data_IF_550849678761
#
_entry.id   IF_550849678761
#
_cell.length_a   1.000
_cell.length_b   1.000
_cell.length_c   1.000
_cell.angle_alpha   90.00
_cell.angle_beta   90.00
_cell.angle_gamma   90.00
#
_symmetry.space_group_name_H-M   'P 1'
#
loop_
_entity.id
_entity.type
_entity.pdbx_description
1 polymer ?
#
# COMPACT_ATOMS: atom_id res chain seq x y z
N UNK A 1 10.52 -5.47 -5.19
CA UNK A 1 9.25 -4.82 -4.91
C UNK A 1 9.44 -3.78 -5.29
N UNK A 2 10.08 -2.69 -4.57
CA UNK A 2 9.79 -1.31 -4.89
C UNK A 2 10.25 -0.73 -6.32
N UNK A 3 10.98 -1.14 -7.16
CA UNK A 3 10.90 -1.07 -8.76
C UNK A 3 9.90 -1.33 -9.31
N UNK A 4 8.51 -2.12 -9.02
CA UNK A 4 7.18 -2.64 -9.42
C UNK A 4 6.23 -1.31 -8.66
N UNK A 5 6.70 -1.11 -7.61
CA UNK A 5 5.63 -0.38 -6.84
C UNK A 5 5.65 1.22 -7.31
N UNK A 6 6.53 1.32 -7.64
CA UNK A 6 7.77 2.85 -8.50
C UNK A 6 6.96 2.56 -9.83
N UNK A 7 6.36 1.97 -10.23
CA UNK A 7 5.54 1.83 -11.73
C UNK A 7 4.39 2.46 -11.23
N UNK A 8 3.61 1.83 -10.20
CA UNK A 8 2.09 2.15 -10.33
C UNK A 8 1.91 3.79 -9.16
N UNK A 9 3.00 3.82 -8.44
CA UNK A 9 2.87 4.98 -7.47
C UNK A 9 4.47 5.89 -7.22
N UNK A 10 3.74 6.66 -7.26
CA UNK A 10 4.80 8.28 -6.81
C UNK A 10 5.64 7.97 -5.81
N UNK A 11 5.11 7.60 -4.78
CA UNK A 11 5.94 7.68 -3.29
C UNK A 11 5.82 6.23 -2.96
N UNK A 12 7.11 5.76 -3.13
CA UNK A 12 7.44 4.68 -2.05
C UNK A 12 8.90 4.56 -1.80
N UNK A 13 9.11 4.20 -0.49
CA UNK A 13 10.06 4.43 0.59
C UNK A 13 10.73 3.35 1.60
N UNK A 14 11.68 3.20 2.14
CA UNK A 14 11.89 2.11 2.94
C UNK A 14 11.60 2.32 4.33
N UNK A 15 10.85 1.75 5.22
CA UNK A 15 10.75 1.59 6.65
C UNK A 15 11.72 2.34 7.28
N UNK A 16 13.19 1.96 7.48
CA UNK A 16 14.04 2.55 7.63
C UNK A 16 14.39 3.93 7.36
N UNK A 17 13.99 4.30 6.83
CA UNK A 17 13.68 6.02 6.26
C UNK A 17 12.28 7.02 6.82
N UNK A 18 11.50 5.80 6.99
CA UNK A 18 10.50 6.80 7.67
C UNK A 18 10.65 6.28 9.40
N UNK A 19 11.10 5.68 10.04
CA UNK A 19 11.30 5.83 11.28
C UNK A 19 12.11 4.29 12.32
N UNK A 20 13.30 3.79 10.72
CA UNK A 20 14.21 3.17 11.58
C UNK A 20 13.52 1.41 11.24
N UNK A 21 12.75 1.01 11.27
CA UNK A 21 12.07 0.17 11.29
C UNK A 21 12.41 -0.59 9.95
N UNK A 22 13.30 -1.82 9.95
CA UNK A 22 13.73 -2.45 9.25
C UNK A 22 12.93 -3.79 8.23
N UNK A 23 13.22 -3.36 6.82
CA UNK A 23 12.99 -4.46 6.07
C UNK A 23 11.20 -4.46 5.51
N UNK A 24 10.68 -3.39 5.45
CA UNK A 24 9.50 -2.73 4.91
C UNK A 24 9.38 -1.78 4.00
N UNK A 25 7.97 -1.29 3.47
CA UNK A 25 8.27 -0.85 2.29
C UNK A 25 6.97 0.40 3.30
N UNK A 26 7.79 1.99 2.78
CA UNK A 26 6.78 3.15 3.31
C UNK A 26 6.05 3.52 1.92
N UNK A 27 4.49 3.89 1.87
CA UNK A 27 4.05 4.35 1.01
C UNK A 27 2.95 5.75 1.52
N UNK A 28 2.71 6.29 0.34
CA UNK A 28 1.74 7.07 1.16
C UNK A 28 0.11 7.26 0.48
N UNK A 29 -0.77 6.78 1.35
CA UNK A 29 -1.81 6.74 0.78
C UNK A 29 -2.62 8.09 0.88
N UNK A 30 -2.00 9.45 0.58
CA UNK A 30 -3.09 10.43 0.62
C UNK A 30 -3.22 11.09 -0.74
N UNK A 31 -2.30 10.74 -1.72
CA UNK A 31 -2.50 10.71 -3.15
C UNK A 31 -3.40 10.25 -4.09
N UNK A 32 -4.51 9.19 -3.47
CA UNK A 32 -5.81 8.18 -4.36
C UNK A 32 -5.00 8.00 -5.42
N UNK A 33 -4.03 7.40 -5.29
CA UNK A 33 -3.08 6.63 -6.64
C UNK A 33 -4.31 5.25 -6.79
N UNK A 34 -4.32 5.11 -8.00
CA UNK A 34 -5.46 3.83 -8.65
C UNK A 34 -4.42 2.68 -9.23
N UNK A 35 -5.22 1.77 -9.06
CA UNK A 35 -4.66 0.33 -10.00
C UNK A 35 -6.28 0.07 -10.54
N UNK A 36 -6.10 0.40 -11.83
CA UNK A 36 -7.47 -0.64 -12.63
C UNK A 36 -8.11 0.86 -12.42
N UNK A 37 -8.32 1.84 -12.62
CA UNK A 37 -8.97 3.10 -12.69
C UNK A 37 -9.17 3.31 -10.97
N UNK A 38 -9.27 2.39 -10.14
CA UNK A 38 -9.84 2.80 -8.62
C UNK A 38 -8.38 3.06 -7.60
N UNK A 39 -8.97 3.84 -6.44
CA UNK A 39 -7.87 3.97 -5.61
C UNK A 39 -7.34 3.20 -4.88
N UNK A 40 -6.27 2.73 -4.71
CA UNK A 40 -5.57 1.61 -3.72
C UNK A 40 -5.94 1.88 -2.46
N UNK A 41 -5.69 2.83 -2.09
CA UNK A 41 -6.11 2.84 -0.77
C UNK A 41 -6.73 4.27 -0.08
N UNK A 42 -7.25 3.57 0.72
CA UNK A 42 -9.05 4.47 1.43
C UNK A 42 -9.44 4.34 2.33
N UNK A 43 -8.76 4.73 3.49
CA UNK A 43 -8.22 4.60 4.91
C UNK A 43 -10.27 4.27 5.32
N UNK A 44 -11.15 5.19 5.03
CA UNK A 44 -12.58 5.35 5.38
C UNK A 44 -13.54 4.71 4.45
N UNK A 45 -12.83 3.78 3.06
CA UNK A 45 -13.56 3.28 2.10
C UNK A 45 -14.58 1.88 2.75
N UNK A 46 -15.57 1.82 2.19
CA UNK A 46 -16.59 1.27 2.37
C UNK A 46 -16.97 0.06 1.01
N UNK A 47 -17.85 -0.88 1.08
CA UNK A 47 -18.40 -1.74 0.19
C UNK A 47 -17.12 -3.05 -0.36
N UNK A 48 -18.18 -3.27 -1.68
CA UNK A 48 -17.15 -4.67 -2.32
C UNK A 48 -16.00 -4.59 -2.35
N UNK A 49 -15.38 -3.21 -2.85
CA UNK A 49 -14.61 -3.11 -3.60
C UNK A 49 -13.23 -3.09 -2.60
N UNK A 50 -13.50 -2.83 -1.37
CA UNK A 50 -12.27 -2.35 -0.53
C UNK A 50 -12.74 -3.64 0.81
N UNK A 51 -11.31 -3.49 1.46
CA UNK A 51 -11.11 -4.79 2.88
C UNK A 51 -10.54 -3.86 3.60
N UNK A 52 -10.82 -3.13 4.54
CA UNK A 52 -10.18 -2.55 5.62
C UNK A 52 -9.47 -1.51 5.13
N UNK A 53 -10.45 -0.46 3.80
CA UNK A 53 -9.09 0.73 3.16
C UNK A 53 -8.95 0.56 2.29
N UNK A 54 -8.31 -0.94 1.66
CA UNK A 54 -7.46 -1.83 0.49
C UNK A 54 -8.25 -2.03 -0.40
N UNK A 55 -8.19 -1.67 -1.49
CA UNK A 55 -9.10 -2.16 -2.59
C UNK A 55 -8.11 -3.57 -2.79
N UNK A 56 -9.44 -4.47 -2.94
CA UNK A 56 -9.27 -5.91 -2.80
C UNK A 56 -8.38 -6.54 -3.94
N UNK A 57 -8.19 -6.01 -4.83
CA UNK A 57 -7.45 -6.41 -6.10
C UNK A 57 -6.08 -5.78 -6.19
N UNK A 58 -5.86 -4.52 -5.73
CA UNK A 58 -4.63 -4.50 -5.26
C UNK A 58 -4.00 -5.39 -4.46
N UNK A 59 -4.75 -5.68 -2.95
CA UNK A 59 -4.00 -6.42 -2.14
C UNK A 59 -3.59 -7.94 -2.68
N UNK A 60 -4.76 -8.53 -3.21
CA UNK A 60 -4.39 -9.72 -4.09
C UNK A 60 -3.08 -10.07 -4.58
N UNK A 61 -2.73 -8.65 -5.50
CA UNK A 61 -1.83 -8.53 -6.21
C UNK A 61 -0.26 -8.77 -5.50
N UNK A 62 -0.56 -7.58 -4.38
CA UNK A 62 0.67 -7.44 -3.37
C UNK A 62 0.67 -8.77 -2.54
N UNK A 63 -0.37 -9.15 -2.16
CA UNK A 63 -0.16 -10.87 -1.53
C UNK A 63 0.61 -12.08 -2.51
N UNK A 64 0.16 -11.57 -4.00
CA UNK A 64 0.94 -12.76 -4.73
C UNK A 64 2.54 -12.76 -4.94
N UNK A 65 2.72 -11.11 -4.43
CA UNK A 65 4.46 -11.14 -4.72
C UNK A 65 5.13 -11.71 -3.57
N UNK A 66 4.54 -12.00 -2.24
CA UNK A 66 4.75 -12.05 -1.05
C UNK A 66 4.85 -11.18 -0.05
N UNK A 67 3.95 -9.87 -0.06
CA UNK A 67 3.83 -9.14 0.47
C UNK A 67 2.47 -8.72 1.11
N UNK A 68 2.51 -8.05 2.43
CA UNK A 68 0.58 -7.80 2.63
C UNK A 68 0.71 -6.09 3.11
N UNK A 69 -0.19 -5.31 2.71
CA UNK A 69 -0.30 -4.08 3.53
C UNK A 69 -0.92 -3.92 5.09
N UNK A 70 -0.36 -2.81 5.61
CA UNK A 70 -0.35 -2.86 7.18
C UNK A 70 -0.79 -0.98 7.31
N UNK A 71 -1.82 -0.29 7.52
CA UNK A 71 -2.05 0.73 8.07
C UNK A 71 -1.17 1.51 9.46
N UNK A 72 -0.43 2.79 8.67
CA UNK A 72 0.08 3.01 10.12
C UNK A 72 -0.87 4.19 11.04
N UNK A 73 -1.02 4.87 9.74
CA UNK A 73 -2.04 5.86 9.92
C UNK A 73 -3.02 5.87 8.72
N UNK A 74 -4.53 7.12 9.19
CA UNK A 74 -4.95 7.43 7.64
C UNK A 74 -4.48 7.80 6.33
N UNK A 75 -2.95 8.34 6.20
CA UNK A 75 -2.45 9.07 5.69
C UNK A 75 -1.02 7.56 4.80
N UNK A 76 -0.81 6.78 5.30
CA UNK A 76 0.34 6.31 5.45
C UNK A 76 0.42 4.26 5.66
N UNK A 77 1.08 3.76 4.77
CA UNK A 77 0.63 2.45 4.56
C UNK A 77 2.00 2.13 4.81
N UNK A 78 2.05 0.87 5.21
CA UNK A 78 3.46 -0.61 5.20
C UNK A 78 3.04 -1.26 4.56
N UNK A 79 4.50 -1.85 3.92
CA UNK A 79 3.93 -3.10 3.26
C UNK A 79 5.35 -4.19 3.78
N UNK A 80 4.55 -5.03 4.20
CA UNK A 80 5.71 -6.19 5.00
C UNK A 80 5.82 -7.53 4.22
N UNK A 81 6.50 -8.11 4.12
CA UNK A 81 6.81 -9.76 3.95
C UNK A 81 5.66 -10.46 4.65
N UNK A 82 5.01 -10.86 3.95
CA UNK A 82 4.50 -12.27 4.45
C UNK A 82 5.47 -13.36 5.45
#
# INVERSE_FOLDING_TARGET
MMEWLRKHMEFVETTEQFNGSEGGIWLSAENSEVYSGIPMYEYYAEGELYELGVYTKWEEKINSMGWYSEWHDPGTVMLWEI
#
